data_IF_166936964565
#
_entry.id   IF_166936964565
#
_cell.length_a   1.000
_cell.length_b   1.000
_cell.length_c   1.000
_cell.angle_alpha   90.00
_cell.angle_beta   90.00
_cell.angle_gamma   90.00
#
_symmetry.space_group_name_H-M   'P 1'
#
loop_
_entity.id
_entity.type
_entity.pdbx_description
1 polymer ?
#
# COMPACT_ATOMS: atom_id res chain seq x y z
N UNK A 1 -0.86 55.84 -54.66
CA UNK A 1 -0.33 55.14 -53.57
C UNK A 1 -1.44 54.44 -52.93
N UNK A 2 -1.12 52.97 -53.73
CA UNK A 2 -2.21 51.70 -53.27
C UNK A 2 -1.05 50.77 -52.79
N UNK A 3 -0.98 50.51 -51.66
CA UNK A 3 -0.53 49.69 -50.88
C UNK A 3 -1.02 48.48 -51.31
N UNK A 4 -1.05 47.99 -52.07
CA UNK A 4 -1.45 46.51 -52.68
C UNK A 4 -0.82 45.63 -51.76
N UNK A 5 -1.76 45.08 -50.68
CA UNK A 5 -0.93 44.03 -49.54
C UNK A 5 -0.60 42.98 -50.51
N UNK A 6 0.67 42.74 -50.91
CA UNK A 6 1.36 41.48 -50.99
C UNK A 6 0.63 40.14 -50.33
N UNK A 7 -0.33 39.83 -50.56
CA UNK A 7 -1.09 38.21 -50.16
C UNK A 7 -0.14 37.49 -50.91
N UNK A 8 1.38 37.29 -49.93
CA UNK A 8 1.85 35.76 -50.04
C UNK A 8 1.13 34.99 -50.48
N UNK A 9 0.58 34.22 -51.77
CA UNK A 9 0.37 32.95 -52.49
C UNK A 9 1.26 32.21 -52.15
N UNK A 10 1.14 31.49 -51.17
CA UNK A 10 2.55 30.38 -51.38
C UNK A 10 2.03 29.04 -51.91
N UNK A 11 3.35 29.16 -52.60
CA UNK A 11 3.12 28.42 -54.13
C UNK A 11 2.68 26.99 -53.88
N UNK A 12 2.57 25.84 -54.48
CA UNK A 12 2.11 24.76 -54.66
C UNK A 12 3.29 23.98 -53.71
N UNK A 13 4.47 24.45 -54.17
CA UNK A 13 6.05 23.97 -53.90
C UNK A 13 6.52 24.48 -51.84
N UNK A 14 5.19 25.13 -51.91
CA UNK A 14 5.86 25.85 -50.30
C UNK A 14 4.86 25.01 -49.61
N UNK A 15 3.81 24.75 -49.86
CA UNK A 15 3.00 23.86 -49.05
C UNK A 15 3.64 22.30 -48.93
N UNK A 16 3.86 21.91 -50.00
CA UNK A 16 4.33 20.67 -50.04
C UNK A 16 5.27 20.60 -49.47
N UNK A 17 6.65 21.88 -49.29
CA UNK A 17 7.54 21.67 -48.43
C UNK A 17 7.23 21.54 -46.88
N UNK A 18 6.10 22.71 -46.78
CA UNK A 18 5.77 22.88 -44.98
C UNK A 18 4.53 21.46 -44.13
N UNK A 19 4.15 20.77 -45.51
CA UNK A 19 3.03 19.71 -45.21
C UNK A 19 4.16 18.23 -44.67
N UNK A 20 5.62 18.38 -45.97
CA UNK A 20 7.06 17.31 -45.45
C UNK A 20 7.39 17.93 -44.66
N UNK A 21 7.91 18.82 -43.72
CA UNK A 21 8.36 19.47 -42.24
C UNK A 21 7.33 19.15 -41.55
N UNK A 22 6.55 19.35 -41.65
CA UNK A 22 5.56 18.46 -40.19
C UNK A 22 5.48 17.21 -39.98
N UNK A 23 5.02 16.36 -41.74
CA UNK A 23 5.20 15.12 -41.15
C UNK A 23 6.40 14.54 -40.60
N UNK A 24 7.84 15.19 -41.11
CA UNK A 24 8.94 14.65 -40.37
C UNK A 24 8.82 14.46 -38.88
N UNK A 25 8.60 15.98 -38.21
CA UNK A 25 8.45 16.48 -36.92
C UNK A 25 7.24 15.34 -36.13
N UNK A 26 6.32 15.17 -36.91
CA UNK A 26 5.46 14.02 -36.33
C UNK A 26 6.01 12.53 -36.48
N UNK A 27 7.04 12.46 -37.39
CA UNK A 27 7.72 10.58 -37.20
C UNK A 27 8.92 11.09 -36.35
N UNK A 28 9.50 11.86 -35.90
CA UNK A 28 10.29 11.72 -35.26
C UNK A 28 9.68 12.15 -33.56
N UNK A 29 8.34 12.29 -33.10
CA UNK A 29 7.53 12.48 -32.20
C UNK A 29 7.00 11.14 -31.62
N UNK A 30 7.12 10.60 -32.75
CA UNK A 30 6.59 8.88 -32.73
C UNK A 30 7.55 8.01 -32.49
N UNK A 31 8.86 8.52 -33.05
CA UNK A 31 10.28 7.56 -32.99
C UNK A 31 10.58 7.58 -30.99
N UNK A 32 10.16 8.86 -30.52
CA UNK A 32 10.92 9.18 -29.07
C UNK A 32 9.89 8.67 -28.75
N UNK A 33 8.52 8.52 -28.55
CA UNK A 33 7.70 7.17 -28.35
C UNK A 33 7.91 6.11 -27.99
N UNK A 34 8.09 5.64 -29.31
CA UNK A 34 9.16 4.43 -29.23
C UNK A 34 10.27 3.60 -27.98
N UNK A 35 11.40 4.90 -28.24
CA UNK A 35 11.86 5.16 -27.42
C UNK A 35 11.59 4.70 -26.02
N UNK A 36 10.83 5.79 -25.26
CA UNK A 36 10.37 5.29 -23.98
C UNK A 36 9.32 4.42 -23.36
N UNK A 37 9.11 3.70 -24.87
CA UNK A 37 7.89 2.42 -24.98
C UNK A 37 9.26 1.32 -24.57
N UNK A 38 9.91 1.64 -25.02
CA UNK A 38 11.38 0.43 -25.09
C UNK A 38 11.60 0.36 -23.97
N UNK A 39 12.32 1.64 -23.45
CA UNK A 39 13.03 1.58 -22.03
C UNK A 39 12.29 1.24 -20.94
N UNK A 40 10.42 1.14 -20.89
CA UNK A 40 9.43 1.18 -19.94
C UNK A 40 9.12 -0.88 -20.25
N UNK A 41 9.85 -1.11 -20.82
CA UNK A 41 9.80 -2.69 -20.93
C UNK A 41 11.32 -3.37 -20.51
N UNK A 42 10.82 -4.23 -19.21
CA UNK A 42 12.22 -4.88 -18.62
C UNK A 42 12.92 -5.78 -19.69
N UNK A 43 12.44 -6.78 -20.76
CA UNK A 43 12.90 -7.27 -21.74
C UNK A 43 13.60 -6.83 -22.72
N UNK A 44 13.63 -5.77 -22.87
CA UNK A 44 13.93 -4.93 -24.40
C UNK A 44 15.68 -3.94 -23.52
N UNK A 45 15.46 -3.56 -22.17
CA UNK A 45 16.62 -3.40 -21.70
C UNK A 45 17.59 -3.36 -21.83
N UNK A 46 18.48 -3.33 -22.33
CA UNK A 46 19.98 -3.86 -22.64
C UNK A 46 20.50 -4.29 -23.73
N UNK A 47 19.67 -4.85 -24.73
CA UNK A 47 19.72 -5.34 -25.62
C UNK A 47 21.01 -4.41 -26.75
N UNK A 48 21.69 -4.90 -26.76
CA UNK A 48 23.02 -4.12 -27.54
C UNK A 48 22.69 -3.83 -29.03
N UNK A 49 21.76 -4.83 -29.57
CA UNK A 49 21.03 -4.50 -30.69
C UNK A 49 19.82 -3.31 -30.87
N UNK A 50 19.58 -2.61 -32.04
CA UNK A 50 17.97 -1.61 -31.07
C UNK A 50 17.29 -2.79 -32.25
N UNK A 51 16.32 -3.35 -30.76
CA UNK A 51 14.78 -3.97 -30.85
C UNK A 51 13.87 -3.11 -32.42
N UNK A 52 13.12 -3.62 -32.75
CA UNK A 52 12.89 -3.73 -34.25
C UNK A 52 11.18 -2.95 -33.41
N UNK A 53 10.75 -2.09 -34.43
CA UNK A 53 9.56 -1.23 -34.09
C UNK A 53 8.10 -2.81 -33.38
N UNK A 54 8.27 -3.60 -34.61
CA UNK A 54 7.11 -4.85 -34.28
C UNK A 54 7.90 -5.25 -32.76
N UNK A 55 9.10 -5.66 -32.74
CA UNK A 55 9.44 -6.75 -31.43
C UNK A 55 8.99 -5.46 -30.12
N UNK A 56 9.14 -3.66 -29.96
CA UNK A 56 8.77 -3.15 -29.74
C UNK A 56 7.19 -3.21 -28.60
N UNK A 57 6.58 -3.32 -29.92
CA UNK A 57 5.00 -3.83 -29.12
C UNK A 57 4.69 -5.06 -28.97
N UNK A 58 4.79 -6.38 -29.63
CA UNK A 58 4.88 -7.55 -28.96
C UNK A 58 5.79 -7.47 -27.76
N UNK A 59 6.63 -6.78 -27.30
CA UNK A 59 7.18 -7.53 -25.73
C UNK A 59 6.55 -6.66 -25.02
N UNK A 60 5.74 -5.30 -24.98
CA UNK A 60 4.73 -4.57 -24.74
C UNK A 60 3.78 -5.07 -24.09
N UNK A 61 3.24 -5.37 -25.49
CA UNK A 61 1.84 -6.14 -25.06
C UNK A 61 2.12 -7.50 -24.38
N UNK A 62 2.93 -8.34 -24.34
CA UNK A 62 3.32 -10.05 -23.21
C UNK A 62 3.52 -9.17 -21.79
N UNK A 63 4.24 -7.96 -21.84
CA UNK A 63 4.89 -7.64 -20.57
C UNK A 63 3.63 -6.73 -19.80
N UNK A 64 2.70 -6.10 -20.30
CA UNK A 64 1.21 -5.81 -19.85
C UNK A 64 0.31 -7.19 -19.28
N UNK A 65 0.24 -8.20 -20.27
CA UNK A 65 -0.18 -9.21 -19.89
C UNK A 65 0.25 -10.06 -18.85
N UNK A 66 1.45 -9.97 -18.41
CA UNK A 66 2.33 -10.20 -17.58
C UNK A 66 2.26 -9.91 -16.61
N UNK A 67 2.02 -8.37 -16.15
CA UNK A 67 1.45 -7.70 -15.41
C UNK A 67 0.30 -7.49 -14.79
N UNK A 68 -0.76 -7.70 -15.54
CA UNK A 68 -2.00 -7.95 -15.20
C UNK A 68 -1.90 -9.08 -14.14
N UNK A 69 -1.89 -10.42 -15.12
CA UNK A 69 -1.43 -11.85 -14.10
C UNK A 69 -0.63 -11.76 -12.69
N UNK A 70 0.21 -11.26 -13.01
CA UNK A 70 1.11 -10.49 -11.92
C UNK A 70 0.53 -10.12 -10.28
N UNK A 71 -0.07 -8.88 -10.55
CA UNK A 71 -0.92 -7.68 -9.60
C UNK A 71 -1.94 -9.31 -9.25
N UNK A 72 -2.56 -9.61 -9.97
CA UNK A 72 -3.81 -10.55 -10.15
C UNK A 72 -3.25 -11.66 -8.89
N UNK A 73 -2.71 -12.09 -8.80
CA UNK A 73 -2.08 -13.48 -8.24
C UNK A 73 -1.43 -12.58 -6.95
N UNK A 74 -1.14 -11.27 -6.58
CA UNK A 74 -0.07 -10.53 -5.70
C UNK A 74 -1.59 -10.04 -4.58
N UNK A 75 -2.80 -9.31 -5.68
CA UNK A 75 -3.96 -9.42 -4.70
C UNK A 75 -4.49 -10.29 -4.23
N UNK A 76 -4.13 -11.94 -4.95
CA UNK A 76 -5.04 -13.02 -4.06
C UNK A 76 -3.97 -13.06 -2.66
N UNK A 77 -2.98 -13.22 -2.97
CA UNK A 77 -1.72 -13.20 -1.62
C UNK A 77 -2.26 -12.22 -0.64
N UNK A 78 -2.81 -11.15 -1.05
CA UNK A 78 -2.77 -10.21 -0.04
C UNK A 78 -4.32 -10.68 0.51
N UNK A 79 -5.03 -10.94 0.03
CA UNK A 79 -6.47 -11.33 0.40
C UNK A 79 -6.56 -12.30 1.53
N UNK A 80 -5.63 -13.28 0.71
CA UNK A 80 -5.67 -15.02 2.17
C UNK A 80 -4.89 -14.22 3.35
N UNK A 81 -3.74 -12.99 3.30
CA UNK A 81 -3.03 -13.03 3.95
C UNK A 81 -3.88 -12.33 5.35
N UNK A 82 -4.86 -11.02 4.40
CA UNK A 82 -5.73 -10.55 5.48
C UNK A 82 -6.36 -11.56 5.96
N UNK A 83 -7.03 -12.78 5.24
CA UNK A 83 -7.69 -13.64 6.12
C UNK A 83 -7.04 -14.23 7.04
N UNK A 84 -6.02 -14.76 7.01
CA UNK A 84 -5.20 -15.67 8.09
C UNK A 84 -5.36 -14.69 9.47
N UNK A 85 -4.49 -13.25 9.14
CA UNK A 85 -4.22 -12.29 9.95
C UNK A 85 -5.52 -12.57 10.69
N UNK A 86 -6.73 -11.82 10.12
CA UNK A 86 -8.14 -11.83 10.73
C UNK A 86 -8.18 -13.69 11.75
N UNK A 87 -8.18 -14.23 11.36
CA UNK A 87 -8.31 -15.58 11.95
C UNK A 87 -7.30 -15.71 13.55
N UNK A 88 -6.06 -15.76 12.90
CA UNK A 88 -5.07 -15.51 13.88
C UNK A 88 -5.55 -14.66 15.24
N UNK A 89 -5.86 -13.00 14.74
CA UNK A 89 -6.22 -12.07 15.62
C UNK A 89 -7.40 -12.72 16.32
N UNK A 90 -8.33 -13.57 16.25
CA UNK A 90 -9.54 -13.77 16.49
C UNK A 90 -9.12 -14.91 17.55
N UNK A 91 -8.01 -15.60 17.30
CA UNK A 91 -7.76 -16.51 18.26
C UNK A 91 -6.97 -16.13 19.29
N UNK A 92 -6.06 -15.20 19.32
CA UNK A 92 -5.33 -14.39 20.26
C UNK A 92 -6.20 -13.29 21.60
N UNK A 93 -7.77 -13.16 20.70
CA UNK A 93 -8.41 -12.37 21.81
C UNK A 93 -8.95 -13.35 21.98
N UNK A 94 -9.66 -14.08 21.95
CA UNK A 94 -10.27 -15.22 22.20
C UNK A 94 -9.63 -16.71 23.74
N UNK A 95 -8.10 -16.19 23.58
CA UNK A 95 -7.43 -16.72 24.69
C UNK A 95 -6.74 -15.69 25.66
N UNK A 96 -6.43 -14.84 25.21
CA UNK A 96 -6.33 -13.59 25.81
C UNK A 96 -7.92 -13.35 26.80
N UNK A 97 -9.37 -13.69 26.34
CA UNK A 97 -10.10 -13.77 27.40
C UNK A 97 -10.15 -14.87 28.20
N UNK A 98 -9.74 -15.88 27.89
CA UNK A 98 -9.89 -17.15 28.62
C UNK A 98 -9.12 -17.11 30.05
N UNK A 99 -7.94 -16.54 29.59
CA UNK A 99 -6.97 -16.20 30.63
C UNK A 99 -7.37 -15.09 31.22
N UNK A 100 -7.50 -14.05 30.91
CA UNK A 100 -8.23 -13.38 32.20
C UNK A 100 -9.79 -13.79 32.87
N UNK A 101 -10.16 -14.99 32.07
CA UNK A 101 -11.57 -15.40 33.15
C UNK A 101 -10.63 -16.31 34.06
N UNK A 102 -9.79 -17.28 33.82
CA UNK A 102 -9.07 -18.30 34.97
C UNK A 102 -8.32 -17.42 35.72
N UNK A 103 -7.56 -15.90 35.90
CA UNK A 103 -7.38 -15.08 36.54
C UNK A 103 -8.28 -14.69 37.60
N UNK A 104 -9.38 -14.44 36.98
CA UNK A 104 -10.24 -13.97 38.01
C UNK A 104 -11.33 -15.38 38.89
N UNK A 105 -11.11 -16.30 38.20
CA UNK A 105 -11.27 -17.83 39.11
C UNK A 105 -10.54 -18.05 40.35
N UNK A 106 -8.96 -17.64 39.87
CA UNK A 106 -7.93 -17.99 41.12
C UNK A 106 -8.05 -16.86 42.07
N UNK A 107 -8.51 -15.51 41.75
CA UNK A 107 -8.34 -14.54 42.50
C UNK A 107 -9.76 -14.60 43.63
N UNK A 108 -10.76 -15.50 43.50
CA UNK A 108 -11.98 -16.06 44.40
C UNK A 108 -11.45 -16.70 45.31
N UNK A 109 -10.29 -16.62 46.53
CA UNK A 109 -10.46 -17.72 47.72
C UNK A 109 -12.07 -18.13 47.78
N UNK A 110 -12.08 -19.20 47.59
CA UNK A 110 -13.65 -20.12 47.59
C UNK A 110 -13.17 -19.81 49.73
N UNK A 111 -13.33 -18.90 50.13
CA UNK A 111 -13.65 -18.75 51.50
C UNK A 111 -14.83 -19.35 51.77
N UNK A 112 -14.84 -21.01 51.81
CA UNK A 112 -15.77 -21.60 52.45
C UNK A 112 -15.30 -22.52 53.53
N UNK A 113 -14.21 -21.73 54.56
CA UNK A 113 -13.51 -23.00 55.32
C UNK A 113 -13.60 -22.15 56.47
N UNK A 114 -14.78 -21.85 57.20
CA UNK A 114 -14.75 -21.08 58.70
C UNK A 114 -13.73 -22.27 59.26
N UNK A 115 -12.50 -22.00 59.35
CA UNK A 115 -11.75 -23.14 60.56
C UNK A 115 -12.33 -22.73 61.47
N UNK A 116 -12.85 -23.36 62.50
CA UNK A 116 -13.16 -23.57 63.51
C UNK A 116 -12.81 -24.43 64.19
N UNK A 117 -11.55 -24.47 65.72
CA UNK A 117 -10.95 -25.33 66.81
C UNK A 117 -12.15 -26.02 67.35
N UNK A 118 -11.98 -27.26 67.78
CA UNK A 118 -13.37 -28.05 67.88
C UNK A 118 -13.63 -27.69 69.50
N UNK A 119 -13.17 -26.15 69.81
CA UNK A 119 -14.09 -25.00 70.90
C UNK A 119 -15.21 -24.34 70.41
N UNK A 120 -15.08 -24.34 69.09
CA UNK A 120 -16.28 -23.27 68.59
C UNK A 120 -15.74 -22.33 68.58
N UNK A 121 -14.89 -21.17 68.73
CA UNK A 121 -14.03 -20.31 68.70
C UNK A 121 -13.63 -19.98 67.07
N UNK A 122 -14.43 -18.49 66.70
CA UNK A 122 -13.61 -17.85 64.91
C UNK A 122 -12.56 -17.56 65.65
N UNK A 123 -11.89 -17.85 64.58
CA UNK A 123 -10.15 -17.23 64.39
C UNK A 123 -10.18 -16.29 63.60
N UNK A 124 -10.11 -14.73 64.09
CA UNK A 124 -9.70 -14.19 63.00
C UNK A 124 -8.52 -13.85 62.27
N UNK A 125 -8.40 -13.77 61.03
CA UNK A 125 -7.20 -13.73 60.31
C UNK A 125 -6.54 -12.55 60.28
N UNK A 126 -5.10 -12.25 60.77
CA UNK A 126 -4.33 -11.37 60.57
C UNK A 126 -5.02 -10.02 59.41
N UNK A 127 -5.26 -8.97 59.86
CA UNK A 127 -5.78 -7.67 58.75
C UNK A 127 -4.26 -7.04 58.15
N UNK A 128 -3.55 -7.62 57.74
CA UNK A 128 -2.65 -6.99 57.22
C UNK A 128 -2.33 -6.10 56.26
N UNK A 129 -2.97 -5.11 56.21
CA UNK A 129 -2.91 -4.26 55.02
C UNK A 129 -1.56 -3.41 54.96
N UNK A 130 -0.78 -3.28 53.31
CA UNK A 130 -0.22 -1.96 53.42
C UNK A 130 -0.44 -1.34 51.79
N UNK A 131 -0.55 -0.46 51.20
CA UNK A 131 -1.29 0.30 50.07
C UNK A 131 0.37 -0.05 48.93
N UNK A 132 -0.11 0.27 47.61
CA UNK A 132 0.97 0.77 46.86
C UNK A 132 0.11 1.37 45.66
N UNK A 133 0.33 2.40 45.96
CA UNK A 133 -0.18 3.91 44.55
C UNK A 133 0.69 3.88 44.06
N UNK A 134 0.31 4.12 42.37
CA UNK A 134 0.73 4.72 41.27
C UNK A 134 1.32 5.87 41.06
N UNK A 135 2.52 5.99 40.87
CA UNK A 135 3.13 7.01 40.68
C UNK A 135 2.78 7.45 39.43
N UNK A 136 1.99 8.38 38.87
CA UNK A 136 2.31 9.01 37.83
C UNK A 136 3.57 10.30 37.19
N UNK A 137 4.38 9.29 36.52
CA UNK A 137 5.33 10.25 35.96
C UNK A 137 5.41 10.52 34.73
N UNK A 138 5.19 12.04 34.47
CA UNK A 138 5.00 12.90 32.79
C UNK A 138 6.36 13.13 32.78
N UNK A 139 6.59 12.25 31.35
CA UNK A 139 7.80 12.03 31.07
C UNK A 139 7.93 12.78 29.25
N UNK A 140 7.74 14.11 28.80
CA UNK A 140 7.73 14.40 27.74
C UNK A 140 8.98 13.58 27.00
N UNK A 141 8.50 13.20 25.52
CA UNK A 141 9.31 13.10 24.48
C UNK A 141 8.38 13.58 22.93
N UNK A 142 9.12 13.85 22.42
CA UNK A 142 8.35 14.96 21.15
C UNK A 142 8.96 14.08 19.94
N UNK A 143 8.57 14.25 19.24
CA UNK A 143 8.66 13.53 17.60
C UNK A 143 8.54 12.42 16.78
N UNK A 144 7.88 12.07 15.76
CA UNK A 144 7.36 11.45 14.83
C UNK A 144 6.12 11.71 13.85
N UNK A 145 6.43 12.50 13.58
CA UNK A 145 5.63 12.73 11.98
C UNK A 145 3.72 11.87 11.46
N UNK A 146 3.36 12.79 12.08
CA UNK A 146 1.52 12.78 10.88
C UNK A 146 2.32 12.79 9.91
N UNK A 147 1.66 11.89 9.18
CA UNK A 147 1.65 11.53 7.66
C UNK A 147 0.00 11.44 7.52
N UNK A 148 -0.71 12.92 6.94
CA UNK A 148 -1.78 12.77 6.11
C UNK A 148 -2.34 11.84 5.42
N UNK A 149 -3.88 11.75 5.23
CA UNK A 149 -3.95 10.34 4.62
C UNK A 149 -3.99 10.83 2.95
N UNK A 150 -3.62 10.05 2.04
CA UNK A 150 -3.77 9.83 0.94
C UNK A 150 -5.16 9.73 0.63
N UNK A 151 -6.38 10.64 0.66
CA UNK A 151 -7.22 10.91 0.07
C UNK A 151 -7.37 11.21 -1.64
N UNK A 152 -7.33 10.46 -2.41
CA UNK A 152 -7.46 10.60 -3.51
C UNK A 152 -6.07 10.51 -4.33
N UNK A 153 -5.93 8.69 -5.11
CA UNK A 153 -5.90 8.35 -5.85
C UNK A 153 -7.30 7.53 -6.59
N UNK A 154 -8.29 7.93 -7.47
CA UNK A 154 -7.75 8.33 -8.80
C UNK A 154 -8.03 6.64 -9.85
N UNK A 155 -9.05 6.71 -9.89
CA UNK A 155 -9.79 5.93 -11.28
C UNK A 155 -8.27 4.49 -11.56
N UNK A 156 -8.23 3.35 -10.85
CA UNK A 156 -8.50 2.30 -11.82
C UNK A 156 -9.40 1.16 -12.07
N UNK A 157 -9.89 1.93 -13.12
CA UNK A 157 -11.29 1.21 -13.60
C UNK A 157 -10.86 1.09 -15.20
N UNK A 158 -10.63 -0.16 -15.54
CA UNK A 158 -10.17 -0.80 -16.85
C UNK A 158 -10.36 -2.15 -17.03
#
# INVERSE_FOLDING_TARGET
MSDNDDIEVESDADKRAHHNALERKRRDHIKDSFHSLRDSVPSLQGEKQQASRAQILDKATEYIQYMRRKNHTHQQDIDDLKRQNALLEQQVRALEKARASAQLQASYPADNSLYTNPKGSAISAFDGGSDSQPVSHLGSSQDGSRTPGLEQAGFWYC
#
